data_IF_682931528754
#
_entry.id   IF_682931528754
#
_cell.length_a   1.000
_cell.length_b   1.000
_cell.length_c   1.000
_cell.angle_alpha   90.00
_cell.angle_beta   90.00
_cell.angle_gamma   90.00
#
_symmetry.space_group_name_H-M   'P 1'
#
loop_
_entity.id
_entity.type
_entity.pdbx_description
1 polymer ?
#
# COMPACT_ATOMS: atom_id res chain seq x y z
N UNK A 1 8.29 -27.89 -0.40
CA UNK A 1 9.58 -28.20 -0.07
C UNK A 1 10.28 -28.07 -1.08
N UNK A 2 10.94 -27.16 -1.40
CA UNK A 2 11.84 -26.47 -3.08
C UNK A 2 13.21 -26.95 -2.05
N UNK A 3 14.15 -27.81 -2.62
CA UNK A 3 15.12 -27.71 -2.15
C UNK A 3 16.04 -26.81 -3.15
N UNK A 4 16.90 -25.93 -2.40
CA UNK A 4 18.02 -25.52 -2.84
C UNK A 4 19.16 -25.92 -2.73
N UNK A 5 19.86 -26.58 -3.87
CA UNK A 5 21.00 -27.26 -3.82
C UNK A 5 21.92 -26.39 -2.92
N UNK A 6 22.59 -26.58 -1.98
CA UNK A 6 23.16 -26.71 -0.86
C UNK A 6 23.33 -27.59 0.48
N UNK A 7 23.41 -28.56 0.33
CA UNK A 7 22.91 -29.64 1.94
C UNK A 7 24.05 -28.74 2.63
N UNK A 8 23.28 -28.12 3.71
CA UNK A 8 23.32 -28.57 5.10
C UNK A 8 21.70 -28.03 6.25
N UNK A 9 21.60 -29.53 6.77
CA UNK A 9 20.89 -29.72 7.72
C UNK A 9 20.85 -28.51 9.17
N UNK A 10 19.63 -27.90 9.02
CA UNK A 10 19.63 -26.52 10.15
C UNK A 10 19.15 -27.85 11.44
N UNK A 11 19.89 -27.65 12.73
CA UNK A 11 19.26 -28.08 13.78
C UNK A 11 18.88 -27.15 14.39
N UNK A 12 17.43 -27.18 14.72
CA UNK A 12 16.95 -26.35 15.96
C UNK A 12 17.55 -25.97 17.24
N UNK A 13 18.13 -25.06 17.64
CA UNK A 13 18.15 -24.79 19.09
C UNK A 13 17.48 -23.01 19.34
N UNK A 14 17.04 -23.02 19.72
CA UNK A 14 16.40 -21.27 20.48
C UNK A 14 15.29 -21.62 20.80
N UNK A 15 15.15 -21.45 21.85
CA UNK A 15 13.61 -21.64 22.60
C UNK A 15 13.61 -20.30 23.16
N UNK A 16 12.49 -19.43 22.55
CA UNK A 16 11.72 -18.62 22.58
C UNK A 16 10.45 -19.01 23.28
N UNK A 17 9.69 -18.86 23.85
CA UNK A 17 8.63 -19.14 25.13
C UNK A 17 7.26 -18.89 24.02
N UNK A 18 6.58 -19.52 23.19
CA UNK A 18 5.84 -19.41 22.48
C UNK A 18 4.10 -19.36 23.23
N UNK A 19 3.67 -18.61 23.12
CA UNK A 19 2.05 -18.91 23.73
C UNK A 19 1.80 -19.36 23.46
N UNK A 20 0.50 -20.18 23.91
CA UNK A 20 -0.57 -21.47 24.16
C UNK A 20 -0.78 -21.49 22.89
N UNK A 21 -0.31 -22.85 22.40
CA UNK A 21 -0.45 -23.42 20.73
C UNK A 21 -2.11 -23.37 20.55
N UNK A 22 -2.48 -23.04 19.27
CA UNK A 22 -3.49 -22.80 18.65
C UNK A 22 -3.97 -23.92 19.08
N UNK A 23 -5.88 -23.86 19.04
CA UNK A 23 -6.53 -24.89 19.65
C UNK A 23 -6.77 -25.85 18.20
N UNK A 24 -7.03 -27.18 18.61
CA UNK A 24 -6.95 -28.33 17.26
C UNK A 24 -7.85 -28.00 16.24
N UNK A 25 -9.23 -27.14 17.04
CA UNK A 25 -10.14 -26.45 15.80
C UNK A 25 -9.43 -25.88 14.97
N UNK A 26 -8.18 -24.52 15.56
CA UNK A 26 -7.78 -23.60 14.45
C UNK A 26 -6.31 -24.17 13.20
N UNK A 27 -6.32 -25.34 14.39
CA UNK A 27 -5.11 -26.06 13.08
C UNK A 27 -5.96 -27.07 11.45
N UNK A 28 -7.16 -27.16 12.37
CA UNK A 28 -7.77 -27.98 11.44
C UNK A 28 -8.60 -27.23 10.37
N UNK A 29 -8.79 -25.54 11.09
CA UNK A 29 -9.26 -24.91 9.60
C UNK A 29 -8.26 -24.48 8.91
N UNK A 30 -7.08 -24.06 9.28
CA UNK A 30 -6.16 -23.76 8.29
C UNK A 30 -5.69 -24.85 7.53
N UNK A 31 -5.93 -26.39 7.78
CA UNK A 31 -5.31 -26.96 6.95
C UNK A 31 -6.66 -27.54 6.11
N UNK A 32 -8.05 -27.71 6.18
CA UNK A 32 -8.87 -27.21 5.28
C UNK A 32 -8.88 -25.99 4.48
N UNK A 33 -8.31 -24.90 4.83
CA UNK A 33 -8.27 -23.83 4.04
C UNK A 33 -7.20 -24.05 3.10
N UNK A 34 -6.13 -24.55 3.36
CA UNK A 34 -4.72 -24.64 2.32
C UNK A 34 -5.38 -26.07 1.33
N UNK A 35 -6.13 -26.95 1.62
CA UNK A 35 -7.15 -27.90 0.55
C UNK A 35 -7.82 -27.31 -0.76
N UNK A 36 -8.06 -25.69 -0.22
CA UNK A 36 -9.13 -25.13 -1.20
C UNK A 36 -8.06 -23.96 -2.48
N UNK A 37 -7.03 -23.83 -1.93
CA UNK A 37 -6.47 -23.23 -2.76
C UNK A 37 -5.37 -24.42 -4.18
N UNK A 38 -5.35 -24.01 -5.36
CA UNK A 38 -4.78 -24.63 -6.27
C UNK A 38 -3.54 -24.47 -5.75
N UNK A 39 -2.46 -25.78 -6.21
CA UNK A 39 -0.99 -25.96 -6.58
C UNK A 39 -0.34 -24.65 -6.59
N UNK A 40 0.40 -24.08 -6.66
CA UNK A 40 1.46 -23.57 -6.65
C UNK A 40 2.43 -24.09 -8.28
N UNK A 41 2.14 -23.45 -9.39
CA UNK A 41 2.84 -23.74 -10.91
C UNK A 41 4.30 -23.77 -10.34
N UNK A 42 5.08 -24.43 -10.95
CA UNK A 42 6.56 -24.10 -10.95
C UNK A 42 6.83 -22.81 -12.00
N UNK A 43 7.49 -22.20 -11.49
CA UNK A 43 7.93 -21.07 -12.12
C UNK A 43 8.14 -20.87 -14.11
N UNK A 44 8.68 -22.09 -14.20
CA UNK A 44 9.61 -23.12 -15.33
C UNK A 44 7.84 -23.29 -16.23
N UNK A 45 6.57 -23.59 -15.90
CA UNK A 45 5.79 -23.38 -16.37
C UNK A 45 5.07 -22.34 -16.66
N UNK A 46 4.91 -21.42 -15.58
CA UNK A 46 4.33 -20.42 -16.32
C UNK A 46 5.29 -19.69 -17.14
N UNK A 47 6.20 -19.35 -17.04
CA UNK A 47 7.26 -19.08 -17.99
C UNK A 47 6.63 -19.44 -19.69
N UNK A 48 6.86 -21.17 -19.51
CA UNK A 48 6.28 -21.34 -21.15
C UNK A 48 4.88 -21.16 -21.34
N UNK A 49 3.98 -21.09 -20.24
CA UNK A 49 2.62 -20.50 -20.78
C UNK A 49 2.59 -19.12 -20.76
N UNK A 50 2.73 -18.25 -20.46
CA UNK A 50 3.08 -17.02 -21.04
C UNK A 50 3.61 -16.64 -21.78
N UNK A 51 4.43 -16.79 -22.28
CA UNK A 51 4.88 -17.19 -24.03
C UNK A 51 4.61 -17.72 -24.93
N UNK A 52 2.99 -18.55 -24.76
CA UNK A 52 2.34 -19.55 -25.85
C UNK A 52 1.28 -18.59 -25.93
N UNK A 53 0.56 -17.90 -24.61
CA UNK A 53 -0.56 -17.30 -24.50
C UNK A 53 -0.89 -16.11 -24.64
N UNK A 54 0.29 -15.41 -23.84
CA UNK A 54 0.51 -13.98 -24.17
C UNK A 54 1.09 -13.53 -25.41
N UNK A 55 0.87 -12.72 -26.43
CA UNK A 55 1.55 -12.10 -27.53
C UNK A 55 2.43 -10.91 -26.64
N UNK A 56 2.42 -10.10 -25.75
CA UNK A 56 2.94 -9.25 -24.66
C UNK A 56 4.39 -10.31 -24.74
N UNK A 57 4.02 -10.89 -23.88
CA UNK A 57 5.24 -12.13 -23.16
C UNK A 57 6.00 -12.89 -24.31
N UNK A 58 5.68 -13.22 -25.27
CA UNK A 58 6.21 -13.77 -26.23
C UNK A 58 6.88 -12.94 -26.35
N UNK A 59 6.76 -11.30 -27.06
CA UNK A 59 7.36 -10.39 -28.02
C UNK A 59 8.98 -10.31 -26.75
N UNK A 60 7.92 -9.96 -25.41
CA UNK A 60 8.93 -9.65 -24.51
C UNK A 60 10.61 -10.59 -24.17
N UNK A 61 9.82 -11.84 -24.28
CA UNK A 61 11.00 -12.90 -23.97
C UNK A 61 11.32 -13.75 -25.18
N UNK A 62 10.96 -13.19 -26.37
CA UNK A 62 11.16 -13.58 -28.11
C UNK A 62 13.32 -14.07 -28.18
N UNK A 63 14.13 -12.74 -27.25
CA UNK A 63 15.42 -13.29 -27.78
C UNK A 63 16.10 -14.62 -26.38
N UNK A 64 15.23 -14.78 -25.43
CA UNK A 64 15.59 -15.55 -24.33
C UNK A 64 15.16 -17.11 -24.68
N UNK A 65 16.72 -18.30 -24.50
CA UNK A 65 16.44 -19.42 -24.54
C UNK A 65 14.75 -20.28 -24.33
N UNK A 66 14.43 -20.71 -24.63
CA UNK A 66 12.94 -21.87 -24.54
C UNK A 66 13.24 -22.76 -22.70
N UNK A 67 14.65 -22.62 -22.99
CA UNK A 67 14.76 -23.14 -21.23
C UNK A 67 15.04 -22.40 -20.38
N UNK A 68 14.79 -21.18 -20.41
CA UNK A 68 14.71 -19.99 -19.54
C UNK A 68 14.01 -20.83 -18.46
N UNK A 69 14.36 -20.86 -17.15
CA UNK A 69 13.20 -20.98 -16.01
C UNK A 69 13.53 -19.87 -14.49
N UNK A 70 14.47 -19.51 -14.75
CA UNK A 70 15.11 -18.81 -13.19
C UNK A 70 14.74 -17.03 -13.38
N UNK A 71 13.75 -16.91 -12.67
CA UNK A 71 13.62 -15.28 -12.52
C UNK A 71 14.95 -13.98 -12.85
N UNK A 72 15.69 -14.62 -12.67
CA UNK A 72 17.23 -13.60 -12.59
C UNK A 72 17.49 -13.54 -14.13
N UNK A 73 16.83 -14.22 -14.64
CA UNK A 73 17.00 -14.23 -16.45
C UNK A 73 16.36 -13.51 -17.43
N UNK A 74 15.10 -13.03 -16.77
CA UNK A 74 14.06 -12.59 -17.15
C UNK A 74 14.33 -11.33 -17.01
N UNK A 75 14.08 -10.55 -18.27
CA UNK A 75 13.64 -9.34 -18.29
C UNK A 75 12.74 -8.36 -17.28
N UNK A 76 12.71 -7.13 -16.95
CA UNK A 76 11.86 -6.65 -16.20
C UNK A 76 11.24 -6.17 -16.85
N UNK A 77 9.40 -6.30 -16.59
CA UNK A 77 8.47 -5.56 -17.86
C UNK A 77 8.58 -4.09 -17.72
N UNK A 78 8.66 -3.67 -18.86
CA UNK A 78 8.46 -1.54 -18.93
C UNK A 78 6.57 -1.75 -18.69
N UNK A 79 7.02 -0.76 -17.53
CA UNK A 79 5.70 -0.61 -17.02
C UNK A 79 4.86 -0.11 -18.21
N UNK A 80 5.37 1.13 -19.25
CA UNK A 80 4.91 1.49 -19.89
C UNK A 80 4.39 0.48 -20.70
N UNK A 81 5.02 0.15 -21.36
CA UNK A 81 4.30 -1.06 -22.69
C UNK A 81 3.50 -2.32 -22.14
N UNK A 82 3.81 -2.73 -21.42
CA UNK A 82 2.79 -3.16 -20.45
C UNK A 82 1.38 -2.88 -20.15
N UNK A 83 1.11 -1.47 -19.75
CA UNK A 83 0.23 -0.90 -19.84
C UNK A 83 -0.08 -0.18 -21.30
N UNK A 84 -0.04 -0.27 -22.02
CA UNK A 84 -0.11 -0.21 -23.44
C UNK A 84 -0.99 -0.94 -24.10
N UNK A 85 0.15 -2.27 -23.72
CA UNK A 85 -0.34 -3.38 -24.49
C UNK A 85 -1.92 -4.15 -23.54
N UNK A 86 -2.14 -3.75 -22.57
CA UNK A 86 -3.12 -3.48 -21.74
C UNK A 86 -4.63 -2.82 -22.11
N UNK A 87 -4.93 -2.98 -23.31
CA UNK A 87 -6.27 -2.45 -23.64
C UNK A 87 -7.09 -2.71 -23.81
N UNK A 88 -8.51 -2.00 -23.12
CA UNK A 88 -9.79 -3.53 -22.86
C UNK A 88 -10.35 -3.75 -24.80
N UNK A 89 -9.92 -2.37 -26.07
CA UNK A 89 -10.26 -3.20 -27.33
C UNK A 89 -9.33 -4.00 -27.94
N UNK A 90 -7.77 -4.20 -27.42
CA UNK A 90 -6.93 -4.77 -28.29
C UNK A 90 -5.99 -4.84 -26.90
N UNK A 91 -6.09 -5.92 -26.73
CA UNK A 91 -5.42 -6.79 -25.26
C UNK A 91 -4.22 -7.50 -25.31
N UNK A 92 -3.26 -7.32 -25.62
CA UNK A 92 -2.27 -7.95 -25.75
C UNK A 92 -1.26 -8.71 -24.72
N UNK A 93 -2.39 -8.31 -23.75
CA UNK A 93 -1.07 -8.64 -22.13
C UNK A 93 -1.93 -9.98 -21.88
N UNK A 94 -3.36 -10.20 -22.16
CA UNK A 94 -3.89 -11.69 -21.28
C UNK A 94 -3.70 -12.76 -22.43
N UNK A 95 -3.95 -13.82 -21.44
CA UNK A 95 -4.03 -14.91 -22.11
C UNK A 95 -4.82 -15.91 -23.07
N UNK A 96 -6.09 -15.05 -22.52
CA UNK A 96 -7.47 -16.11 -22.97
C UNK A 96 -7.98 -14.49 -23.13
N UNK A 97 -9.24 -14.95 -23.94
CA UNK A 97 -10.65 -14.03 -24.28
C UNK A 97 -11.33 -13.39 -23.02
N UNK A 98 -11.49 -12.51 -22.56
CA UNK A 98 -12.54 -12.06 -21.41
C UNK A 98 -13.78 -12.79 -21.63
N UNK A 99 -14.12 -13.76 -21.01
CA UNK A 99 -15.43 -14.28 -20.88
C UNK A 99 -15.79 -14.59 -19.31
N UNK A 100 -15.36 -14.75 -18.73
CA UNK A 100 -15.53 -14.39 -16.88
C UNK A 100 -14.51 -13.80 -16.28
N UNK A 101 -14.52 -12.40 -16.02
CA UNK A 101 -13.98 -12.07 -15.22
C UNK A 101 -14.47 -10.39 -14.18
N UNK A 102 -13.71 -10.18 -13.12
CA UNK A 102 -13.76 -8.89 -12.87
C UNK A 102 -12.65 -8.42 -13.19
N UNK A 103 -13.31 -6.81 -13.58
CA UNK A 103 -12.15 -5.48 -13.80
C UNK A 103 -12.02 -4.64 -12.87
N UNK A 104 -11.04 -4.33 -12.64
CA UNK A 104 -11.03 -3.23 -11.95
C UNK A 104 -9.78 -2.06 -12.43
N UNK A 105 -9.90 -0.74 -12.31
CA UNK A 105 -9.19 0.29 -12.53
C UNK A 105 -8.48 1.09 -11.47
N UNK A 106 -7.13 0.45 -11.59
CA UNK A 106 -6.44 1.51 -10.33
C UNK A 106 -6.21 3.13 -11.06
N UNK A 107 -6.30 3.63 -9.86
CA UNK A 107 -6.02 5.34 -10.55
C UNK A 107 -4.73 5.47 -11.16
N UNK A 108 -4.90 6.84 -12.29
CA UNK A 108 -4.10 7.22 -13.25
C UNK A 108 -4.33 8.75 -12.58
N UNK A 109 -3.81 9.31 -11.66
CA UNK A 109 -4.14 10.92 -11.57
C UNK A 109 -2.91 11.92 -12.68
N UNK A 110 -2.54 10.66 -13.30
CA UNK A 110 -1.47 11.74 -14.40
C UNK A 110 -1.57 10.87 -15.61
N UNK A 111 -2.13 9.63 -15.91
CA UNK A 111 -2.43 8.94 -16.95
C UNK A 111 -3.30 8.22 -17.57
N UNK A 112 -3.00 7.21 -18.41
CA UNK A 112 -4.29 6.43 -18.87
C UNK A 112 -4.70 5.44 -17.87
N UNK A 113 -6.17 5.09 -17.96
CA UNK A 113 -6.68 4.37 -16.97
C UNK A 113 -5.76 2.69 -17.06
N UNK A 114 -5.36 2.41 -16.02
CA UNK A 114 -4.74 1.15 -15.81
C UNK A 114 -5.97 -0.04 -15.64
N UNK A 115 -6.13 -0.92 -16.22
CA UNK A 115 -7.48 -2.29 -15.82
C UNK A 115 -6.51 -3.38 -15.43
N UNK A 116 -7.00 -3.90 -14.70
CA UNK A 116 -6.80 -5.76 -14.08
C UNK A 116 -7.77 -5.90 -13.89
N UNK A 117 -7.97 -7.43 -14.50
CA UNK A 117 -8.49 -8.36 -15.04
C UNK A 117 -7.99 -9.87 -13.93
N UNK A 118 -9.18 -10.56 -13.64
CA UNK A 118 -9.10 -11.69 -12.22
C UNK A 118 -10.25 -12.45 -13.21
N UNK A 119 -10.02 -13.87 -13.38
CA UNK A 119 -10.95 -14.45 -13.09
C UNK A 119 -11.75 -14.75 -11.67
N UNK A 120 -12.76 -15.75 -11.96
CA UNK A 120 -13.37 -16.00 -10.60
C UNK A 120 -12.48 -16.55 -10.08
N UNK A 121 -11.76 -17.77 -10.43
CA UNK A 121 -10.92 -18.69 -9.69
C UNK A 121 -9.63 -17.44 -8.97
N UNK A 122 -9.24 -16.72 -9.72
CA UNK A 122 -7.91 -16.18 -9.54
C UNK A 122 -8.60 -15.05 -8.31
N UNK A 123 -9.54 -14.38 -8.41
CA UNK A 123 -10.24 -13.54 -7.26
C UNK A 123 -10.26 -13.93 -6.39
N UNK A 124 -11.32 -15.42 -6.20
CA UNK A 124 -11.51 -15.94 -4.99
C UNK A 124 -10.06 -17.04 -4.22
N UNK A 125 -8.77 -16.93 -4.92
CA UNK A 125 -7.71 -17.52 -4.57
C UNK A 125 -6.94 -15.91 -3.78
N UNK A 126 -7.11 -14.82 -4.43
CA UNK A 126 -6.53 -14.11 -4.18
C UNK A 126 -7.10 -13.38 -2.58
N UNK A 127 -8.64 -13.02 -2.45
CA UNK A 127 -9.46 -12.54 -1.30
C UNK A 127 -9.10 -14.44 -0.68
N UNK A 128 -9.28 -14.98 -0.51
CA UNK A 128 -8.60 -16.10 0.11
C UNK A 128 -7.26 -16.50 0.89
N UNK A 129 -6.54 -15.94 0.48
CA UNK A 129 -5.10 -15.97 0.79
C UNK A 129 -4.84 -14.70 1.68
N UNK A 130 -5.19 -13.62 1.33
CA UNK A 130 -5.60 -12.23 1.72
C UNK A 130 -6.10 -12.41 3.28
N UNK A 131 -7.28 -13.57 2.97
CA UNK A 131 -8.47 -13.33 3.98
C UNK A 131 -7.28 -14.07 5.55
N UNK A 132 -6.59 -15.14 4.86
CA UNK A 132 -6.11 -15.65 5.99
C UNK A 132 -4.62 -14.74 6.48
N UNK A 133 -3.86 -13.98 5.74
CA UNK A 133 -3.05 -13.05 6.04
C UNK A 133 -4.02 -12.11 7.57
N UNK A 134 -5.10 -11.32 7.08
CA UNK A 134 -5.73 -10.74 8.08
C UNK A 134 -5.77 -11.31 9.76
N UNK A 135 -5.86 -12.70 9.95
CA UNK A 135 -5.58 -13.39 11.01
C UNK A 135 -4.34 -13.14 11.50
N UNK A 136 -3.21 -13.02 10.63
CA UNK A 136 -1.96 -12.78 11.29
C UNK A 136 -1.84 -10.88 11.80
N UNK A 137 -2.69 -10.32 11.28
CA UNK A 137 -2.69 -9.04 11.37
C UNK A 137 -3.65 -8.98 12.79
N UNK A 138 -4.59 -9.52 13.18
CA UNK A 138 -5.40 -9.51 14.59
C UNK A 138 -6.53 -10.05 14.08
N UNK A 139 -7.21 -10.35 12.95
CA UNK A 139 -8.77 -10.88 12.95
C UNK A 139 -9.12 -12.14 13.42
N UNK A 140 -10.05 -11.85 14.96
CA UNK A 140 -10.27 -13.12 15.69
C UNK A 140 -11.95 -13.49 15.45
N UNK A 141 -11.99 -14.88 15.90
CA UNK A 141 -13.30 -15.04 15.32
C UNK A 141 -14.20 -14.51 16.41
N UNK A 142 -15.31 -13.78 16.14
CA UNK A 142 -16.52 -12.80 16.17
C UNK A 142 -16.26 -11.83 16.41
N UNK A 143 -15.53 -11.25 15.41
CA UNK A 143 -15.10 -9.46 15.41
C UNK A 143 -16.19 -9.65 14.57
N UNK A 144 -16.73 -8.08 14.81
CA UNK A 144 -18.01 -7.20 14.13
C UNK A 144 -16.75 -5.96 13.81
N UNK A 145 -16.10 -6.30 11.77
CA UNK A 145 -15.72 -5.52 10.87
C UNK A 145 -16.42 -4.74 10.35
N UNK A 146 -16.20 -3.30 10.58
CA UNK A 146 -16.78 -1.90 9.91
C UNK A 146 -15.93 -1.79 8.97
N UNK A 147 -16.41 -2.04 7.63
CA UNK A 147 -15.53 -1.76 5.90
C UNK A 147 -15.59 0.08 5.55
N UNK A 148 -14.88 0.67 5.71
CA UNK A 148 -14.81 2.03 5.39
C UNK A 148 -14.03 2.10 4.00
N UNK A 149 -13.16 0.92 3.47
CA UNK A 149 -13.03 1.73 1.96
C UNK A 149 -13.80 1.89 1.34
N UNK A 150 -13.19 2.63 0.28
CA UNK A 150 -14.53 2.89 -1.31
C UNK A 150 -14.75 2.15 -2.42
N UNK A 151 -16.19 1.77 -2.82
CA UNK A 151 -16.46 1.60 -3.67
C UNK A 151 -16.85 2.41 -5.01
N UNK A 152 -17.31 1.37 -5.80
CA UNK A 152 -17.51 2.17 -7.26
C UNK A 152 -16.34 2.72 -8.08
N UNK A 153 -16.92 2.69 -9.50
CA UNK A 153 -15.89 3.36 -10.64
C UNK A 153 -14.51 2.19 -11.00
N UNK A 154 -14.77 1.19 -10.65
CA UNK A 154 -14.00 -0.16 -11.12
C UNK A 154 -13.18 -0.12 -9.68
N UNK A 155 -13.26 0.41 -9.21
CA UNK A 155 -12.12 0.47 -7.50
C UNK A 155 -12.34 -0.88 -6.81
N UNK A 156 -11.25 -1.34 -6.24
CA UNK A 156 -11.20 -2.71 -5.93
C UNK A 156 -11.49 -2.66 -4.19
N UNK A 157 -10.73 -2.17 -3.66
CA UNK A 157 -11.11 -2.00 -2.42
C UNK A 157 -12.05 -2.49 -1.38
N UNK A 158 -13.08 -1.90 -1.48
CA UNK A 158 -14.46 -2.53 -0.87
C UNK A 158 -14.96 -3.57 -1.06
N UNK A 159 -14.40 -3.38 -1.85
CA UNK A 159 -14.79 -5.49 -2.71
C UNK A 159 -13.85 -6.31 -2.34
N UNK A 160 -13.01 -6.00 -2.26
CA UNK A 160 -11.99 -6.97 -2.16
C UNK A 160 -11.52 -7.32 -0.25
N UNK A 161 -11.40 -5.88 0.27
CA UNK A 161 -11.99 -6.15 1.65
C UNK A 161 -12.89 -7.29 2.04
N UNK A 162 -13.94 -6.88 1.68
CA UNK A 162 -15.40 -7.37 2.22
C UNK A 162 -14.89 -8.84 1.90
N UNK A 163 -14.46 -9.21 0.24
CA UNK A 163 -14.27 -10.62 0.16
C UNK A 163 -13.51 -11.29 0.68
N UNK A 164 -12.27 -10.84 1.08
CA UNK A 164 -11.02 -11.12 2.37
C UNK A 164 -11.79 -11.59 3.64
N UNK A 165 -12.64 -10.71 4.50
CA UNK A 165 -13.21 -11.26 5.34
C UNK A 165 -14.32 -12.22 5.05
N UNK A 166 -14.78 -12.57 4.32
CA UNK A 166 -15.71 -13.41 3.77
C UNK A 166 -15.00 -14.63 3.85
N UNK A 167 -14.02 -14.47 3.07
CA UNK A 167 -13.06 -15.69 3.04
C UNK A 167 -11.95 -16.15 4.21
N UNK A 168 -11.78 -15.25 5.30
CA UNK A 168 -11.11 -14.99 6.33
C UNK A 168 -11.67 -17.09 7.04
N UNK A 169 -10.31 -17.41 7.57
CA UNK A 169 -10.77 -18.59 8.24
C UNK A 169 -11.21 -18.32 9.68
N UNK A 170 -12.06 -17.59 10.17
CA UNK A 170 -12.50 -17.17 11.35
C UNK A 170 -14.10 -16.64 11.07
N UNK A 171 -15.05 -16.83 11.83
CA UNK A 171 -15.96 -16.10 11.29
C UNK A 171 -15.75 -15.07 12.19
N UNK A 172 -16.64 -14.17 11.30
CA UNK A 172 -16.63 -12.54 11.33
C UNK A 172 -18.17 -11.97 11.13
N UNK A 173 -18.46 -10.55 12.00
CA UNK A 173 -19.73 -9.88 11.44
C UNK A 173 -18.93 -9.12 10.26
N UNK A 174 -19.35 -8.55 9.04
CA UNK A 174 -18.55 -7.57 8.09
C UNK A 174 -20.15 -6.76 8.18
N UNK A 175 -20.02 -5.59 8.43
CA UNK A 175 -20.48 -4.40 8.00
C UNK A 175 -20.00 -3.06 6.93
N UNK A 176 -20.80 -3.50 5.86
CA UNK A 176 -20.30 -2.67 4.29
C UNK A 176 -20.63 -1.34 4.65
N UNK A 177 -20.27 -0.81 5.77
CA UNK A 177 -20.32 1.01 5.20
C UNK A 177 -19.65 2.02 4.14
N UNK A 178 -18.44 1.51 3.70
CA UNK A 178 -17.96 2.02 2.43
C UNK A 178 -17.68 3.60 3.34
N UNK A 179 -16.67 3.95 2.84
CA UNK A 179 -15.59 5.25 3.16
C UNK A 179 -16.40 6.92 3.04
N UNK A 180 -17.35 6.58 2.00
CA UNK A 180 -18.20 7.94 1.82
C UNK A 180 -19.33 8.26 2.16
N UNK A 181 -19.68 6.84 3.40
CA UNK A 181 -21.08 7.20 4.30
C UNK A 181 -20.71 8.24 5.27
N UNK A 182 -21.87 9.07 5.73
CA UNK A 182 -21.91 10.39 6.40
C UNK A 182 -21.18 9.89 8.69
N UNK A 183 -20.24 10.54 8.06
CA UNK A 183 -19.57 10.23 9.57
C UNK A 183 -20.12 9.76 11.14
N UNK A 184 -21.60 10.50 11.17
CA UNK A 184 -22.36 10.66 11.73
C UNK A 184 -23.13 9.11 12.11
N UNK A 185 -23.35 9.00 10.62
CA UNK A 185 -24.20 7.63 10.24
C UNK A 185 -23.35 6.65 10.77
N UNK A 186 -21.51 6.82 10.20
CA UNK A 186 -20.57 5.73 10.67
C UNK A 186 -20.77 5.22 12.32
N UNK A 187 -20.61 6.74 12.75
CA UNK A 187 -20.19 6.94 14.38
C UNK A 187 -21.49 6.48 15.21
N UNK A 188 -22.76 6.03 14.85
CA UNK A 188 -23.96 5.37 15.32
C UNK A 188 -23.88 3.85 15.24
N UNK A 189 -23.83 3.93 13.58
CA UNK A 189 -23.17 2.41 13.66
C UNK A 189 -22.19 1.71 14.06
N UNK A 190 -20.88 2.10 14.45
CA UNK A 190 -20.12 1.34 15.11
C UNK A 190 -20.53 1.24 16.53
N UNK A 191 -21.40 1.96 17.15
CA UNK A 191 -21.48 2.26 18.09
C UNK A 191 -23.06 1.03 18.61
N UNK A 192 -24.12 0.79 17.80
CA UNK A 192 -25.08 0.08 18.01
C UNK A 192 -24.59 -1.22 17.89
N UNK A 193 -23.48 -1.49 16.93
CA UNK A 193 -23.43 -2.79 16.82
C UNK A 193 -21.68 -3.25 17.78
N UNK A 194 -21.60 -2.18 18.87
CA UNK A 194 -20.58 -3.02 18.92
C UNK A 194 -18.93 -2.79 18.14
N UNK A 195 -18.93 -2.35 17.36
CA UNK A 195 -17.69 -2.74 16.32
C UNK A 195 -16.36 -2.83 17.03
N UNK A 196 -15.60 -4.00 17.17
CA UNK A 196 -14.33 -4.05 17.53
C UNK A 196 -13.48 -3.61 16.14
N UNK A 197 -13.66 -3.53 15.19
CA UNK A 197 -12.63 -3.96 14.13
C UNK A 197 -12.82 -2.69 13.00
N UNK A 198 -12.65 -1.48 12.91
CA UNK A 198 -12.68 -0.74 11.60
C UNK A 198 -11.45 -0.96 10.24
N UNK A 199 -12.06 -0.89 9.62
CA UNK A 199 -11.09 -1.01 8.09
C UNK A 199 -11.68 -0.16 7.44
N UNK A 200 -10.22 0.82 6.93
CA UNK A 200 -10.18 1.92 5.74
C UNK A 200 -8.92 2.41 6.00
N UNK A 201 -8.88 3.43 4.81
CA UNK A 201 -7.31 4.06 4.48
C UNK A 201 -6.64 4.61 5.83
N UNK A 202 -5.56 5.31 5.78
CA UNK A 202 -5.25 5.79 7.30
C UNK A 202 -5.48 7.43 6.95
N UNK A 203 -6.09 7.97 5.84
CA UNK A 203 -6.82 9.41 5.64
C UNK A 203 -8.11 9.04 5.76
N UNK A 204 -9.14 8.50 6.01
CA UNK A 204 -10.37 8.45 6.67
C UNK A 204 -10.70 7.66 7.88
N UNK A 205 -9.36 7.05 8.31
CA UNK A 205 -9.54 6.98 9.95
C UNK A 205 -9.53 7.69 10.70
N UNK A 206 -8.25 8.64 10.04
CA UNK A 206 -8.06 10.02 10.95
C UNK A 206 -9.15 11.15 10.56
N UNK A 207 -9.62 11.16 9.70
CA UNK A 207 -10.79 11.85 9.28
C UNK A 207 -11.97 11.91 10.33
N UNK A 208 -12.51 10.68 10.66
CA UNK A 208 -13.30 9.98 11.12
C UNK A 208 -13.36 10.08 12.91
N UNK A 209 -11.37 9.76 13.01
CA UNK A 209 -10.77 10.17 14.65
C UNK A 209 -11.52 11.59 15.05
N UNK A 210 -10.50 12.64 13.90
CA UNK A 210 -11.37 13.92 14.32
C UNK A 210 -12.76 14.39 14.27
N UNK A 211 -13.77 13.65 13.66
CA UNK A 211 -14.74 14.27 13.94
C UNK A 211 -15.35 14.00 14.84
N UNK A 212 -15.17 12.45 15.54
CA UNK A 212 -15.37 12.17 17.06
C UNK A 212 -15.08 13.11 17.80
N UNK A 213 -13.61 13.04 18.02
CA UNK A 213 -13.05 14.24 18.88
C UNK A 213 -13.92 15.51 18.84
N UNK A 214 -13.73 16.07 18.15
CA UNK A 214 -14.39 17.53 18.04
C UNK A 214 -15.96 17.21 18.85
N UNK A 215 -16.67 15.88 18.10
CA UNK A 215 -17.92 16.23 18.65
C UNK A 215 -18.05 15.55 20.78
N UNK A 216 -16.15 15.57 21.53
CA UNK A 216 -16.29 15.01 22.28
C UNK A 216 -16.62 13.47 22.64
N UNK A 217 -16.71 12.55 21.45
CA UNK A 217 -16.91 10.84 21.56
C UNK A 217 -15.40 10.29 21.69
N UNK A 218 -15.78 9.46 22.04
CA UNK A 218 -14.42 7.87 22.05
C UNK A 218 -15.73 6.69 21.79
N UNK A 219 -14.83 5.77 20.96
CA UNK A 219 -15.60 4.24 21.01
C UNK A 219 -14.69 3.31 21.35
N UNK A 220 -14.78 3.24 22.70
CA UNK A 220 -13.77 1.90 23.52
C UNK A 220 -13.88 1.11 22.99
N UNK A 221 -14.98 0.58 22.46
CA UNK A 221 -15.13 -0.82 22.31
C UNK A 221 -14.48 -1.08 20.63
N UNK A 222 -13.72 -0.46 19.80
CA UNK A 222 -12.69 -0.59 19.06
C UNK A 222 -11.11 -1.06 19.23
N UNK A 223 -11.45 -2.26 18.96
CA UNK A 223 -9.93 -2.83 19.23
C UNK A 223 -8.95 -2.74 18.67
N UNK A 224 -9.05 -2.84 17.35
CA UNK A 224 -8.39 -3.23 16.32
C UNK A 224 -8.66 -1.65 14.92
N UNK A 225 -7.68 -0.90 14.48
CA UNK A 225 -8.16 -0.25 13.05
C UNK A 225 -6.74 -1.01 12.01
N UNK A 226 -7.58 -1.69 11.42
CA UNK A 226 -7.07 -2.34 9.95
C UNK A 226 -6.85 -1.04 8.99
N UNK A 227 -5.78 -0.66 8.67
CA UNK A 227 -5.37 0.41 7.53
C UNK A 227 -4.74 -0.75 6.31
N UNK A 228 -4.75 0.20 5.31
CA UNK A 228 -4.36 0.01 3.80
C UNK A 228 -4.76 0.79 2.62
N UNK A 229 -3.93 0.83 1.41
CA UNK A 229 -3.95 1.69 0.48
C UNK A 229 -3.04 3.15 0.85
N UNK A 230 -2.61 3.24 1.77
CA UNK A 230 -1.80 4.21 2.57
C UNK A 230 -0.97 3.77 3.20
N UNK A 231 0.37 4.67 3.58
CA UNK A 231 1.36 4.60 4.85
C UNK A 231 0.43 5.08 6.08
N UNK A 232 0.43 4.25 7.44
CA UNK A 232 0.14 5.18 8.61
C UNK A 232 1.40 5.59 8.92
N UNK A 233 1.39 7.20 9.44
CA UNK A 233 2.72 7.71 9.59
C UNK A 233 2.25 7.96 11.54
N UNK A 234 3.32 7.87 12.22
CA UNK A 234 3.63 7.97 13.53
C UNK A 234 3.12 9.21 14.22
N UNK A 235 2.80 10.15 13.32
CA UNK A 235 2.45 11.49 14.04
C UNK A 235 0.60 11.76 13.98
N UNK A 236 0.08 10.50 13.13
CA UNK A 236 -1.36 10.02 13.37
C UNK A 236 -1.86 9.45 14.39
N UNK A 237 -1.29 8.34 14.71
CA UNK A 237 -1.69 7.83 16.07
C UNK A 237 -2.01 8.26 17.39
N UNK A 238 -1.20 9.35 17.39
CA UNK A 238 -2.44 10.62 19.00
C UNK A 238 -3.73 10.35 18.71
N UNK A 239 -3.82 11.24 17.37
CA UNK A 239 -5.32 11.41 17.03
C UNK A 239 -6.34 10.31 17.12
N UNK A 240 -5.61 8.90 16.47
CA UNK A 240 -6.71 7.64 16.36
C UNK A 240 -6.76 7.52 17.55
N UNK A 241 -5.91 7.14 18.56
CA UNK A 241 -6.15 6.99 20.05
C UNK A 241 -6.73 7.81 20.63
N UNK A 242 -7.03 8.85 20.35
CA UNK A 242 -7.87 10.27 21.20
C UNK A 242 -9.44 9.77 20.52
N UNK A 243 -9.84 9.28 20.17
CA UNK A 243 -10.87 8.73 19.39
C UNK A 243 -11.22 7.49 19.93
N UNK A 244 -10.18 6.25 19.77
CA UNK A 244 -9.79 4.94 19.80
C UNK A 244 -9.25 4.25 20.89
N UNK A 245 -9.53 4.61 22.50
CA UNK A 245 -8.52 4.70 23.24
C UNK A 245 -7.69 3.22 23.79
N UNK A 246 -8.60 2.45 23.14
CA UNK A 246 -8.29 1.04 23.31
C UNK A 246 -7.82 0.57 22.15
N UNK A 247 -7.41 0.78 21.07
CA UNK A 247 -7.55 0.39 19.40
C UNK A 247 -6.30 0.18 19.19
N UNK A 248 -5.54 -0.86 18.63
CA UNK A 248 -4.29 -1.08 18.11
C UNK A 248 -4.71 -0.90 16.29
N UNK A 249 -3.56 -0.18 15.94
CA UNK A 249 -3.34 -0.04 14.45
C UNK A 249 -2.81 -1.06 13.64
N UNK A 250 -2.89 -1.50 12.51
CA UNK A 250 -2.41 -2.65 11.80
C UNK A 250 -2.45 -2.44 10.56
N UNK A 251 -1.64 -2.54 9.80
CA UNK A 251 -1.29 -3.09 8.12
C UNK A 251 -2.24 -4.51 7.95
N UNK A 252 -3.41 -4.19 7.11
CA UNK A 252 -4.29 -5.18 6.67
C UNK A 252 -3.35 -6.36 5.72
N UNK A 253 -2.15 -5.67 4.99
CA UNK A 253 -1.18 -6.22 4.64
C UNK A 253 -1.02 -5.43 3.42
N UNK A 254 -0.44 -5.88 2.22
CA UNK A 254 0.13 -4.76 0.95
C UNK A 254 -0.15 -6.10 0.16
N UNK A 255 -1.18 -5.93 -0.40
CA UNK A 255 -1.98 -6.16 -2.09
C UNK A 255 -1.80 -4.60 -2.96
N UNK A 256 -1.74 -5.13 -4.26
CA UNK A 256 -2.07 -3.63 -5.50
C UNK A 256 -2.94 -4.77 -6.26
N UNK A 257 -4.15 -4.37 -6.59
CA UNK A 257 -4.99 -4.68 -7.85
C UNK A 257 -3.84 -4.76 -9.24
N UNK A 258 -2.82 -4.20 -9.34
CA UNK A 258 -2.32 -4.21 -10.42
C UNK A 258 -1.47 -5.74 -10.23
N UNK A 259 -0.49 -5.53 -8.95
CA UNK A 259 0.26 -6.14 -8.90
C UNK A 259 0.35 -7.96 -8.22
N UNK A 260 -0.85 -7.61 -7.54
CA UNK A 260 -1.42 -8.95 -6.78
C UNK A 260 -1.25 -9.17 -5.37
N UNK A 261 -0.97 -10.10 -4.64
CA UNK A 261 -0.91 -10.54 -3.28
C UNK A 261 1.31 -10.01 -3.37
N UNK A 262 1.10 -9.45 -2.09
CA UNK A 262 2.48 -8.87 -1.77
C UNK A 262 3.44 -9.02 -0.83
N UNK A 263 2.20 -8.43 0.28
CA UNK A 263 3.08 -9.09 1.62
C UNK A 263 1.98 -8.87 2.77
N UNK A 264 2.02 -9.91 3.78
CA UNK A 264 1.27 -10.33 4.44
C UNK A 264 1.96 -9.42 5.75
N UNK A 265 0.79 -8.80 7.00
CA UNK A 265 1.17 -8.23 7.97
C UNK A 265 2.13 -8.76 9.13
N UNK A 266 2.96 -8.19 9.16
CA UNK A 266 4.21 -8.85 10.74
C UNK A 266 3.57 -8.14 11.95
N UNK A 267 2.97 -8.97 12.73
CA UNK A 267 3.09 -8.58 14.29
C UNK A 267 4.55 -7.52 14.82
N UNK A 268 4.57 -6.26 14.93
CA UNK A 268 5.40 -5.72 15.36
C UNK A 268 5.12 -4.43 15.51
N UNK A 269 5.97 -3.19 15.41
CA UNK A 269 5.39 -2.16 16.13
C UNK A 269 5.77 -1.10 14.51
N UNK A 270 6.40 -1.29 13.91
CA UNK A 270 6.71 -0.81 12.43
C UNK A 270 5.30 -1.36 11.09
N UNK A 271 4.41 -0.99 11.26
CA UNK A 271 3.57 -0.98 10.22
C UNK A 271 3.77 -1.44 8.43
N UNK A 272 4.41 -1.13 8.51
CA UNK A 272 5.28 -0.99 7.28
C UNK A 272 6.00 -2.40 6.96
N UNK A 273 5.83 -2.70 7.62
CA UNK A 273 6.96 -4.65 7.85
C UNK A 273 6.20 -5.53 7.25
N UNK A 274 6.53 -6.51 5.90
CA UNK A 274 5.55 -6.93 5.71
C UNK A 274 6.20 -8.45 5.33
N UNK A 275 5.34 -9.71 5.07
CA UNK A 275 6.18 -10.77 4.93
C UNK A 275 5.51 -11.28 3.46
N UNK A 276 6.75 -11.72 2.54
CA UNK A 276 6.13 -12.26 1.29
C UNK A 276 5.26 -13.28 1.63
N UNK A 277 3.91 -13.16 0.42
CA UNK A 277 2.82 -14.03 0.55
C UNK A 277 3.92 -15.20 -0.02
N UNK A 278 4.29 -16.03 0.56
CA UNK A 278 5.14 -17.41 0.41
C UNK A 278 4.21 -18.23 0.39
N UNK A 279 4.01 -19.62 -1.02
CA UNK A 279 4.58 -19.50 -1.87
C UNK A 279 3.99 -18.59 -3.17
N UNK A 280 2.57 -17.74 -2.76
CA UNK A 280 2.59 -17.61 -4.21
C UNK A 280 3.28 -15.87 -4.74
N UNK A 281 3.84 -15.42 -4.20
CA UNK A 281 4.76 -14.30 -4.73
C UNK A 281 5.60 -14.11 -4.14
N UNK A 282 6.52 -14.15 -5.38
CA UNK A 282 8.48 -13.25 -5.38
C UNK A 282 8.87 -12.31 -5.22
N UNK A 283 9.06 -12.14 -4.24
CA UNK A 283 9.52 -10.32 -4.05
C UNK A 283 11.37 -10.58 -4.55
N UNK A 284 11.36 -9.44 -5.26
CA UNK A 284 12.74 -8.90 -5.16
C UNK A 284 12.91 -8.07 -5.20
N UNK A 285 14.13 -7.21 -4.32
CA UNK A 285 14.56 -6.14 -4.13
C UNK A 285 15.63 -5.56 -5.56
N UNK A 286 15.49 -4.54 -6.21
CA UNK A 286 16.68 -4.70 -6.86
C UNK A 286 17.15 -2.73 -6.88
N UNK A 287 18.22 -3.27 -6.74
CA UNK A 287 19.20 -1.62 -6.88
C UNK A 287 18.91 -0.88 -7.73
N UNK A 288 18.94 0.47 -7.27
CA UNK A 288 18.17 1.86 -7.99
C UNK A 288 18.58 2.01 -9.51
N UNK A 289 19.55 1.56 -9.39
CA UNK A 289 20.59 2.20 -11.11
C UNK A 289 21.37 0.90 -11.53
N UNK A 290 20.68 -0.36 -11.27
CA UNK A 290 20.96 -1.68 -11.79
C UNK A 290 19.87 -2.61 -12.01
N UNK A 291 19.77 -3.65 -12.51
CA UNK A 291 18.40 -4.91 -12.44
C UNK A 291 19.13 -6.10 -11.13
N UNK A 292 20.33 -5.40 -10.86
CA UNK A 292 20.78 -6.17 -9.65
C UNK A 292 19.99 -6.45 -8.57
N UNK A 293 20.08 -8.18 -7.81
CA UNK A 293 19.23 -7.86 -6.80
C UNK A 293 19.95 -7.56 -5.63
N UNK A 294 19.42 -6.76 -4.52
CA UNK A 294 19.64 -6.49 -3.45
C UNK A 294 20.06 -7.80 -2.55
N UNK A 295 21.19 -8.10 -1.92
CA UNK A 295 20.97 -9.25 -0.64
C UNK A 295 21.46 -8.73 0.28
N UNK A 296 21.81 -7.43 0.81
CA UNK A 296 21.97 -6.84 2.52
C UNK A 296 20.59 -6.39 2.88
N UNK A 297 20.56 -6.66 4.09
CA UNK A 297 19.61 -6.24 4.51
C UNK A 297 19.55 -4.82 4.96
N UNK A 298 18.50 -3.90 5.46
CA UNK A 298 18.51 -2.58 5.54
C UNK A 298 19.33 -1.36 4.08
N UNK A 299 19.52 -2.65 3.15
CA UNK A 299 19.58 -1.59 1.86
C UNK A 299 18.73 -1.09 1.12
N UNK A 300 18.01 -0.29 0.69
CA UNK A 300 16.87 0.28 0.02
C UNK A 300 16.99 -0.20 -1.49
N UNK A 301 16.22 -0.45 -2.65
CA UNK A 301 15.71 -0.82 -3.55
C UNK A 301 14.34 -0.91 -4.21
N UNK A 302 14.55 -0.90 -5.19
CA UNK A 302 13.31 -0.95 -6.33
C UNK A 302 12.15 -2.50 -6.34
N UNK A 303 11.40 -2.67 -5.27
CA UNK A 303 10.13 -3.17 -5.26
C UNK A 303 9.77 -4.61 -6.43
N UNK A 304 10.25 -5.45 -7.03
CA UNK A 304 9.81 -5.84 -7.70
C UNK A 304 9.18 -7.23 -7.58
N UNK A 305 7.94 -7.46 -8.44
CA UNK A 305 7.22 -8.88 -7.88
C UNK A 305 6.94 -9.79 -9.04
N UNK A 306 6.61 -11.02 -8.55
CA UNK A 306 5.80 -12.06 -9.38
C UNK A 306 4.30 -12.43 -8.79
N UNK A 307 3.78 -12.53 -9.34
CA UNK A 307 2.65 -13.11 -8.77
C UNK A 307 2.36 -14.59 -9.84
N UNK A 308 2.83 -16.15 -9.00
CA UNK A 308 3.11 -17.04 -9.81
C UNK A 308 1.77 -17.87 -9.73
N UNK A 309 0.38 -17.50 -9.63
CA UNK A 309 -1.00 -17.43 -9.84
C UNK A 309 -1.56 -17.23 -10.81
N UNK A 310 -1.22 -15.42 -10.84
CA UNK A 310 -2.30 -14.79 -12.31
C UNK A 310 -1.84 -15.45 -13.54
N UNK A 311 -2.67 -15.94 -13.96
CA UNK A 311 -2.47 -16.79 -15.86
C UNK A 311 -3.37 -15.24 -16.55
N UNK A 312 -4.75 -15.32 -16.35
CA UNK A 312 -5.34 -14.63 -17.06
C UNK A 312 -4.38 -12.95 -17.17
N UNK A 313 -4.15 -12.46 -16.44
CA UNK A 313 -3.27 -10.91 -16.57
C UNK A 313 -2.06 -11.33 -16.12
N UNK A 314 -1.08 -12.37 -16.09
CA UNK A 314 0.08 -12.15 -15.80
C UNK A 314 0.78 -11.55 -15.20
N UNK A 315 1.91 -11.50 -14.53
CA UNK A 315 2.35 -10.36 -13.88
C UNK A 315 4.03 -11.16 -13.51
N UNK A 316 4.68 -11.10 -14.21
CA UNK A 316 6.72 -11.71 -14.00
C UNK A 316 7.55 -10.61 -14.22
N UNK A 317 8.29 -10.49 -13.07
CA UNK A 317 9.19 -9.12 -12.43
C UNK A 317 8.66 -7.94 -13.00
N UNK A 318 7.30 -7.68 -12.58
CA UNK A 318 6.70 -6.18 -12.51
C UNK A 318 7.21 -4.91 -11.45
N UNK A 319 8.27 -4.36 -12.03
CA UNK A 319 8.33 -3.12 -10.77
C UNK A 319 6.76 -2.14 -10.03
N UNK A 320 6.82 -2.57 -8.76
CA UNK A 320 5.88 -2.27 -8.47
C UNK A 320 5.69 -1.05 -7.96
N UNK A 321 6.25 -0.15 -8.19
CA UNK A 321 6.72 1.01 -8.19
C UNK A 321 6.83 1.88 -6.63
N UNK A 322 6.97 1.05 -5.84
CA UNK A 322 7.24 1.46 -4.60
C UNK A 322 8.76 0.68 -4.38
N UNK A 323 9.52 1.26 -3.11
CA UNK A 323 10.74 1.91 -2.74
C UNK A 323 10.55 0.63 -1.71
N UNK A 324 11.37 -0.40 -1.48
CA UNK A 324 11.75 -1.47 0.24
C UNK A 324 13.18 -1.87 0.51
N UNK A 325 13.56 -2.22 1.81
CA UNK A 325 14.62 -3.25 1.91
C UNK A 325 14.17 -4.37 2.73
N UNK A 326 14.82 -4.98 2.81
CA UNK A 326 15.04 -6.48 3.24
C UNK A 326 15.10 -6.24 4.92
N UNK A 327 14.20 -6.47 5.85
CA UNK A 327 14.51 -6.61 6.90
C UNK A 327 14.78 -8.01 7.71
N UNK A 328 14.64 -9.31 6.71
CA UNK A 328 14.91 -10.35 7.19
C UNK A 328 14.69 -11.08 5.28
N UNK A 329 15.82 -11.05 4.61
CA UNK A 329 15.89 -11.68 3.37
C UNK A 329 15.42 -13.46 3.16
N UNK A 330 15.89 -14.02 4.27
CA UNK A 330 15.54 -15.19 4.19
C UNK A 330 14.54 -15.66 4.58
N UNK A 331 13.73 -14.88 5.97
CA UNK A 331 12.49 -15.16 6.17
C UNK A 331 11.51 -14.94 5.37
N UNK A 332 11.90 -13.94 3.92
CA UNK A 332 11.19 -12.78 2.97
C UNK A 332 10.66 -11.64 3.51
N UNK A 333 11.04 -11.23 4.73
CA UNK A 333 10.43 -10.03 5.52
C UNK A 333 11.13 -8.77 4.65
N UNK A 334 10.51 -7.90 4.35
CA UNK A 334 10.72 -6.71 3.69
C UNK A 334 10.25 -5.33 4.47
N UNK A 335 10.58 -4.19 4.91
CA UNK A 335 10.09 -3.17 5.40
C UNK A 335 9.81 -2.11 3.99
N UNK A 336 8.63 -1.26 3.51
CA UNK A 336 8.35 -0.29 2.76
C UNK A 336 8.67 0.94 2.56
N UNK A 337 9.32 1.76 1.80
CA UNK A 337 10.06 3.13 2.70
C UNK A 337 9.02 4.04 1.76
N UNK A 338 8.26 3.76 0.94
CA UNK A 338 7.22 4.85 0.18
C UNK A 338 7.43 4.38 -1.57
N UNK A 339 6.65 5.48 -2.20
CA UNK A 339 6.74 5.48 -3.67
C UNK A 339 8.38 5.71 -4.46
N UNK A 340 8.66 4.88 -5.76
CA UNK A 340 9.81 4.88 -6.43
C UNK A 340 9.63 6.55 -6.82
N UNK A 341 8.58 7.05 -7.09
CA UNK A 341 8.31 7.71 -8.38
C UNK A 341 7.50 9.22 -7.35
N UNK A 342 7.03 8.70 -6.26
CA UNK A 342 6.14 9.88 -5.68
C UNK A 342 6.84 11.68 -5.09
N UNK A 343 7.62 12.17 -6.20
CA UNK A 343 8.21 13.06 -5.84
C UNK A 343 7.53 14.48 -6.43
N UNK A 344 7.79 15.47 -6.16
CA UNK A 344 7.23 16.94 -6.85
C UNK A 344 8.04 17.57 -7.96
N UNK A 345 8.05 17.98 -8.98
CA UNK A 345 9.08 19.07 -9.72
C UNK A 345 8.73 20.31 -9.58
N UNK A 346 9.34 21.16 -8.83
CA UNK A 346 9.67 22.74 -8.72
C UNK A 346 10.38 23.89 -9.40
N UNK A 347 9.86 24.25 -10.59
CA UNK A 347 11.20 24.59 -11.33
C UNK A 347 12.48 23.73 -11.56
N UNK A 348 13.47 23.90 -11.48
CA UNK A 348 14.53 22.73 -11.73
C UNK A 348 14.77 21.70 -10.58
N UNK A 349 14.23 22.14 -9.11
CA UNK A 349 14.03 21.18 -8.10
C UNK A 349 13.21 20.27 -8.19
N UNK A 350 13.70 19.29 -7.45
CA UNK A 350 13.26 17.70 -7.46
C UNK A 350 12.83 17.62 -5.62
N UNK A 351 11.46 17.16 -5.60
CA UNK A 351 11.38 17.13 -3.84
C UNK A 351 10.89 15.66 -3.81
N UNK A 352 11.20 14.54 -3.01
CA UNK A 352 10.12 13.39 -3.12
C UNK A 352 9.60 13.54 -1.39
N UNK A 353 8.63 13.17 -1.65
CA UNK A 353 7.17 13.32 -0.66
C UNK A 353 7.91 12.64 0.67
N UNK A 354 8.29 11.68 0.62
CA UNK A 354 8.55 11.09 1.84
C UNK A 354 9.87 11.74 2.15
N UNK A 355 11.01 12.17 1.94
CA UNK A 355 11.68 12.85 2.23
C UNK A 355 11.98 14.57 3.21
N UNK A 356 10.50 14.83 2.42
CA UNK A 356 9.62 16.08 2.88
C UNK A 356 8.93 15.60 3.89
N UNK A 357 8.76 14.71 4.46
CA UNK A 357 7.30 14.14 5.01
C UNK A 357 8.48 13.83 6.73
N UNK A 358 9.50 13.15 6.33
CA UNK A 358 10.47 13.07 7.32
C UNK A 358 11.23 13.95 7.84
N UNK A 359 11.38 14.98 7.00
CA UNK A 359 12.05 16.50 7.33
C UNK A 359 10.61 17.27 7.99
N UNK A 360 9.30 17.23 8.32
CA UNK A 360 8.17 17.73 8.85
C UNK A 360 8.45 17.23 9.69
N UNK A 361 8.36 15.60 10.34
CA UNK A 361 8.53 14.56 11.62
C UNK A 361 9.51 15.04 12.22
N UNK A 362 10.67 15.15 11.93
CA UNK A 362 11.79 15.55 12.92
C UNK A 362 11.16 17.35 13.30
N UNK A 363 10.74 17.99 12.54
CA UNK A 363 10.96 19.46 13.24
C UNK A 363 9.46 19.75 14.18
N UNK A 364 8.57 18.87 14.04
CA UNK A 364 7.29 18.59 14.71
C UNK A 364 7.60 18.02 16.17
N UNK A 365 8.61 18.67 17.16
CA UNK A 365 8.34 18.26 18.47
C UNK A 365 7.69 18.45 19.16
N UNK A 366 6.61 18.74 18.67
CA UNK A 366 5.07 18.41 19.71
C UNK A 366 4.19 17.29 18.93
N UNK A 367 4.19 16.77 17.84
CA UNK A 367 3.72 15.35 17.31
C UNK A 367 2.11 16.30 17.10
N UNK A 368 2.04 17.58 16.64
CA UNK A 368 0.62 18.37 16.26
C UNK A 368 0.26 18.04 14.78
N UNK A 369 1.25 17.77 13.91
CA UNK A 369 1.31 17.30 12.69
C UNK A 369 0.39 16.12 12.34
N UNK A 370 -0.74 15.90 11.83
CA UNK A 370 -1.70 15.15 11.58
C UNK A 370 -1.68 14.04 9.78
N UNK A 371 -1.38 15.08 9.27
CA UNK A 371 -0.92 14.92 7.46
C UNK A 371 -0.31 16.11 7.05
N UNK A 372 0.24 15.62 5.91
CA UNK A 372 0.98 16.82 4.68
C UNK A 372 1.20 16.27 3.42
N UNK A 373 0.60 17.55 2.80
CA UNK A 373 0.36 17.21 1.53
C UNK A 373 1.76 18.65 0.58
N UNK A 374 1.78 18.44 0.29
CA UNK A 374 2.86 19.27 -0.97
C UNK A 374 1.87 19.58 -2.16
N UNK A 375 1.52 20.95 -2.52
CA UNK A 375 1.18 21.44 -3.36
C UNK A 375 2.21 22.27 -4.46
N UNK A 376 2.08 22.57 -5.57
CA UNK A 376 2.79 23.06 -6.48
C UNK A 376 1.89 23.73 -7.30
N UNK A 377 1.76 25.33 -6.80
CA UNK A 377 1.57 26.50 -7.43
C UNK A 377 2.30 27.14 -8.19
N UNK A 378 2.36 27.89 -9.49
CA UNK A 378 2.35 29.36 -10.19
C UNK A 378 2.14 30.42 -10.09
N UNK A 379 3.20 31.37 -10.01
CA UNK A 379 2.93 33.09 -9.37
C UNK A 379 3.97 33.85 -9.87
N UNK A 380 3.69 34.69 -10.69
CA UNK A 380 4.62 35.55 -11.07
C UNK A 380 5.38 34.97 -11.85
N UNK A 381 5.19 34.10 -12.52
CA UNK A 381 5.90 33.58 -13.94
C UNK A 381 6.61 32.15 -12.95
N UNK A 382 6.54 31.82 -11.80
CA UNK A 382 7.54 30.56 -11.25
C UNK A 382 6.77 29.60 -10.56
N UNK A 383 6.90 28.86 -10.48
CA UNK A 383 6.70 27.66 -9.33
C UNK A 383 7.01 28.03 -8.37
N UNK A 384 6.41 27.42 -7.69
CA UNK A 384 6.65 27.77 -5.63
C UNK A 384 6.10 26.30 -5.41
N UNK A 385 6.24 25.76 -4.11
CA UNK A 385 6.11 24.92 -3.24
C UNK A 385 5.14 25.39 -1.42
N UNK A 386 4.02 24.77 -1.57
CA UNK A 386 3.15 24.96 -0.50
C UNK A 386 3.56 23.73 0.13
N UNK A 387 3.44 23.57 1.39
CA UNK A 387 3.52 22.94 2.54
C UNK A 387 2.28 22.80 3.27
N UNK A 388 0.95 21.78 3.36
CA UNK A 388 0.05 22.04 4.15
C UNK A 388 0.20 21.08 5.03
N UNK A 389 0.34 21.68 5.92
CA UNK A 389 0.21 20.59 7.28
C UNK A 389 -1.19 20.84 7.90
N UNK A 390 -1.65 19.31 8.21
CA UNK A 390 -2.72 19.11 8.77
C UNK A 390 -2.54 18.98 10.42
N UNK A 391 -3.01 20.04 11.15
CA UNK A 391 -3.10 20.08 12.75
C UNK A 391 -4.50 19.75 13.40
N UNK A 392 -4.77 19.45 14.50
CA UNK A 392 -6.00 19.38 15.29
C UNK A 392 -6.54 20.38 14.99
N UNK A 393 -6.23 22.22 15.34
CA UNK A 393 -6.80 23.65 15.27
C UNK A 393 -6.54 24.52 14.08
N UNK A 394 -6.46 24.80 12.79
CA UNK A 394 -6.36 25.66 11.91
C UNK A 394 -6.23 26.86 12.69
N UNK A 395 -5.06 27.29 13.48
CA UNK A 395 -4.98 28.87 13.97
C UNK A 395 -4.06 29.75 13.59
N UNK A 396 -4.27 30.73 13.15
CA UNK A 396 -3.25 32.09 12.89
C UNK A 396 -2.12 31.89 14.87
N UNK A 397 -2.34 30.96 15.24
CA UNK A 397 -1.31 31.72 17.00
C UNK A 397 -0.09 30.20 16.23
N UNK A 398 0.38 29.70 15.92
CA UNK A 398 1.58 29.24 16.32
C UNK A 398 2.07 28.89 14.75
N UNK A 399 2.98 30.58 14.64
CA UNK A 399 4.16 30.06 13.56
C UNK A 399 5.10 29.55 13.84
N UNK A 400 5.42 28.98 14.96
CA UNK A 400 6.91 28.29 15.59
C UNK A 400 7.19 26.90 14.64
N UNK A 401 5.65 26.32 14.71
CA UNK A 401 5.51 25.84 13.90
C UNK A 401 6.06 24.89 12.06
N UNK A 402 5.21 26.56 11.40
CA UNK A 402 5.18 26.87 10.47
C UNK A 402 6.63 27.25 10.25
N UNK A 403 7.64 27.66 10.82
CA UNK A 403 8.86 28.28 10.97
C UNK A 403 9.89 27.26 10.60
N UNK A 404 9.46 26.50 11.96
CA UNK A 404 10.34 25.25 11.79
C UNK A 404 10.92 24.81 11.02
N UNK A 405 9.71 24.05 10.36
CA UNK A 405 9.70 22.87 9.54
C UNK A 405 9.55 23.88 8.01
N UNK A 406 10.10 25.33 7.80
CA UNK A 406 10.40 25.78 6.64
C UNK A 406 12.02 25.59 6.93
N UNK A 407 12.47 26.33 8.03
CA UNK A 407 13.77 26.58 7.72
C UNK A 407 14.26 24.66 7.84
N UNK A 408 13.54 23.98 8.17
CA UNK A 408 14.61 22.30 8.45
C UNK A 408 14.40 22.21 7.01
N UNK A 409 13.03 22.36 5.85
CA UNK A 409 13.33 21.95 4.71
C UNK A 409 14.18 22.47 3.79
N UNK A 410 14.25 23.86 4.24
CA UNK A 410 15.45 24.89 3.79
C UNK A 410 16.57 24.21 3.78
N UNK A 411 16.63 23.74 5.30
CA UNK A 411 18.09 23.31 5.26
C UNK A 411 18.88 22.11 5.22
N UNK A 412 17.72 21.21 4.78
CA UNK A 412 17.84 20.05 4.47
C UNK A 412 17.54 19.57 2.73
N UNK A 413 17.20 20.69 1.95
CA UNK A 413 16.85 20.63 0.90
C UNK A 413 17.15 21.87 0.14
N UNK A 414 19.18 22.03 0.37
CA UNK A 414 19.92 23.26 -0.07
C UNK A 414 19.67 23.70 -1.37
N UNK A 415 19.46 22.71 -2.30
CA UNK A 415 19.06 23.50 -3.94
C UNK A 415 17.50 24.05 -4.25
N UNK A 416 16.97 23.74 -3.03
CA UNK A 416 15.26 24.69 -2.70
C UNK A 416 15.99 26.03 -2.56
N UNK A 417 16.33 25.96 -1.71
CA UNK A 417 16.76 27.71 -0.93
C UNK A 417 17.64 27.75 -2.10
N UNK A 418 18.88 27.59 -2.71
CA UNK A 418 19.46 28.21 -3.67
C UNK A 418 18.54 28.59 -5.11
N UNK A 419 17.89 27.76 -5.14
CA UNK A 419 17.01 28.06 -6.64
C UNK A 419 15.86 29.45 -5.76
N UNK A 420 15.59 29.19 -4.45
CA UNK A 420 14.72 30.45 -4.54
C UNK A 420 15.60 31.63 -4.20
N UNK A 421 16.82 31.68 -3.54
CA UNK A 421 17.78 33.34 -3.64
C UNK A 421 18.02 33.55 -5.20
N UNK A 422 18.04 32.29 -5.73
CA UNK A 422 18.34 33.12 -7.45
C UNK A 422 17.32 33.51 -8.23
N UNK A 423 16.05 33.57 -7.31
CA UNK A 423 14.86 33.83 -8.10
C UNK A 423 14.36 32.91 -9.02
N UNK A 424 14.60 31.66 -8.73
CA UNK A 424 14.42 30.60 -10.20
C UNK A 424 12.63 30.09 -9.80
N UNK A 425 12.63 29.88 -8.51
CA UNK A 425 11.17 29.79 -7.67
C UNK A 425 10.68 30.56 -6.59
N UNK A 426 9.84 30.36 -6.56
CA UNK A 426 8.71 31.37 -5.49
C UNK A 426 8.84 30.55 -3.71
N UNK A 427 9.66 31.43 -2.94
CA UNK A 427 9.70 30.81 -1.64
C UNK A 427 8.49 29.86 -0.82
N UNK A 428 9.32 28.89 -0.48
CA UNK A 428 8.62 28.31 0.51
C UNK A 428 7.61 28.54 1.30
N UNK A 429 6.41 28.16 1.41
CA UNK A 429 5.22 28.55 1.98
C UNK A 429 4.52 27.55 2.79
N UNK A 430 4.62 27.65 4.31
CA UNK A 430 4.48 26.45 5.13
C UNK A 430 2.36 26.79 5.71
N UNK A 431 1.41 26.17 5.44
CA UNK A 431 0.24 26.41 5.73
C UNK A 431 -0.25 25.36 6.88
N UNK A 432 -1.01 25.84 7.54
CA UNK A 432 -1.88 24.84 8.80
C UNK A 432 -3.12 24.31 8.24
N UNK A 433 -3.75 23.67 8.32
CA UNK A 433 -5.22 23.22 7.71
C UNK A 433 -5.70 22.22 8.56
N UNK A 434 -7.06 21.78 8.64
CA UNK A 434 -7.78 20.65 8.98
C UNK A 434 -7.38 19.27 8.11
N UNK A 435 -7.39 18.16 8.91
CA UNK A 435 -7.34 17.03 8.41
C UNK A 435 -8.39 16.61 7.43
N UNK A 436 -9.31 17.27 7.61
CA UNK A 436 -10.76 16.89 6.45
C UNK A 436 -10.28 18.04 4.96
N UNK A 437 -9.86 19.17 5.54
CA UNK A 437 -9.41 20.19 4.05
C UNK A 437 -8.37 20.06 3.30
N UNK A 438 -7.50 18.63 3.80
CA UNK A 438 -6.78 17.69 2.64
C UNK A 438 -7.43 17.68 1.35
N UNK A 439 -6.64 17.72 0.09
CA UNK A 439 -7.22 17.18 -1.11
C UNK A 439 -6.90 15.64 -0.87
N UNK A 440 -8.46 15.15 -1.10
CA UNK A 440 -8.18 13.47 -1.08
C UNK A 440 -9.02 12.96 -2.79
N UNK A 441 -8.43 11.89 -3.11
CA UNK A 441 -9.52 11.92 -4.02
C UNK A 441 -10.92 10.42 -3.56
N UNK A 442 -11.46 11.59 -4.69
CA UNK A 442 -13.05 11.29 -3.97
C UNK A 442 -13.25 9.95 -4.22
N UNK A 443 -12.61 8.98 -5.66
CA UNK A 443 -13.11 7.72 -5.82
C UNK A 443 -12.52 6.61 -4.76
N UNK A 444 -11.44 6.82 -4.18
CA UNK A 444 -10.39 6.08 -3.39
C UNK A 444 -10.46 6.62 -1.86
N UNK A 445 -10.77 7.77 -1.83
CA UNK A 445 -10.56 8.44 0.06
C UNK A 445 -8.91 8.31 0.40
N UNK A 446 -8.34 8.12 -0.56
CA UNK A 446 -6.65 8.59 -0.08
C UNK A 446 -6.36 9.95 -0.25
N UNK A 447 -5.48 10.23 0.40
CA UNK A 447 -4.88 11.47 0.26
C UNK A 447 -4.34 11.64 -1.20
N UNK A 448 -4.42 13.27 -1.77
CA UNK A 448 -3.41 13.07 -2.77
C UNK A 448 -2.41 14.09 -2.43
N UNK A 449 -1.17 13.53 -2.04
CA UNK A 449 -0.09 14.02 -1.27
C UNK A 449 0.86 14.96 -1.93
N UNK A 450 0.52 15.01 -3.61
CA UNK A 450 1.03 16.08 -4.22
C UNK A 450 -0.55 16.69 -4.96
N UNK A 451 -0.22 17.64 -4.58
CA UNK A 451 -1.32 18.52 -5.89
C UNK A 451 -0.96 19.65 -6.47
N UNK A 452 -0.79 19.27 -7.85
CA UNK A 452 -0.64 20.48 -8.74
C UNK A 452 -1.27 21.20 -9.72
N UNK A 453 -1.35 22.50 -8.62
CA UNK A 453 -2.07 23.57 -8.94
C UNK A 453 -2.03 24.86 -9.98
N UNK A 454 -0.87 24.19 -11.04
CA UNK A 454 -0.22 24.89 -11.69
C UNK A 454 -1.39 25.22 -12.82
N UNK A 455 -1.68 26.04 -13.63
CA UNK A 455 -2.94 26.53 -14.70
C UNK A 455 -2.10 25.64 -16.18
N UNK A 456 -2.84 24.56 -15.92
CA UNK A 456 -2.42 23.66 -17.50
C UNK A 456 -2.28 24.97 -18.40
N UNK A 457 -1.54 24.89 -19.32
CA UNK A 457 -1.41 25.54 -20.88
C UNK A 457 -1.95 24.96 -21.77
#
# INVERSE_FOLDING_TARGET
MIRIADGTAIHRSGTARLGTPPSAFFVSAINAFEQELMPVQPLAELIRFVRRNSPFYRDLYAHLPSTTDRLAELPLVPQVDFWRANSPGDNRLLTAPLHEAVVFRSGGTTGSPKFSFYTRTEWREFTTAFGAGLVNAGLRPGHRVADLFYAGDLYASFSFVLDSLHRAPVANVRLPLGGAAPWESTAATLEEFQVQVVAGTPTTLCSLAERLVAAGRQLPHVELLFFGGECLFGDQLPQLRAAFPKARARSLGYASVDAGLLGEAVPGDDPRVHRAFTPYTVVEILDDDSDRSVADNRVPGRLVVTDLRRRLMPVLRYPAGDRAEWVDREAGVFRLLGRAEEGVRVGPVSLYTQDVHDIVTAADAAGEVTGLQLVVQRSNGRDGLVLRLATGEPGDGNSALTDAVAAAVLAQRPLYASATAAGHVNPLTVERVRHRDLAVNSRTGKLIRVVDERPCS
#
